data_IF_688386289958
#
_entry.id   IF_688386289958
#
_cell.length_a   1.000
_cell.length_b   1.000
_cell.length_c   1.000
_cell.angle_alpha   90.00
_cell.angle_beta   90.00
_cell.angle_gamma   90.00
#
_symmetry.space_group_name_H-M   'P 1'
#
loop_
_entity.id
_entity.type
_entity.pdbx_description
1 polymer ?
#
# COMPACT_ATOMS: atom_id res chain seq x y z
N UNK A 1 11.67 -2.81 -3.38
CA UNK A 1 9.70 -2.84 -3.82
C UNK A 1 9.44 -1.13 -3.14
N UNK A 2 8.48 -0.73 -3.51
CA UNK A 2 8.19 0.50 -3.05
C UNK A 2 6.62 0.57 -3.39
N UNK A 3 5.85 1.45 -2.52
CA UNK A 3 4.58 1.74 -2.46
C UNK A 3 4.32 2.74 -3.87
N UNK A 4 3.23 2.51 -4.17
CA UNK A 4 2.73 3.48 -5.51
C UNK A 4 2.25 4.57 -4.75
N UNK A 5 2.41 5.88 -5.42
CA UNK A 5 1.70 6.59 -4.74
C UNK A 5 0.44 6.06 -5.38
N UNK A 6 -0.73 6.90 -3.66
CA UNK A 6 -2.34 6.55 -3.29
C UNK A 6 -3.02 7.07 -4.57
N UNK A 7 -2.85 8.26 -5.48
CA UNK A 7 -3.47 8.46 -6.62
C UNK A 7 -3.41 8.13 -7.80
N UNK A 8 -2.13 6.61 -8.06
CA UNK A 8 -1.91 6.13 -9.49
C UNK A 8 -2.80 4.64 -8.84
N UNK A 9 -3.29 4.42 -7.57
CA UNK A 9 -3.86 3.16 -7.78
C UNK A 9 -5.14 2.78 -8.71
N UNK A 10 -5.81 3.49 -8.77
CA UNK A 10 -6.98 3.41 -9.46
C UNK A 10 -6.47 3.19 -11.43
N UNK A 11 -5.12 3.25 -11.53
CA UNK A 11 -4.36 3.81 -12.73
C UNK A 11 -3.56 2.27 -12.88
N UNK A 12 -2.85 1.93 -11.81
CA UNK A 12 -2.28 0.76 -11.57
C UNK A 12 -2.61 -0.55 -12.62
N UNK A 13 -1.76 -0.99 -13.99
CA UNK A 13 -2.09 -2.76 -14.42
C UNK A 13 -1.97 -3.87 -13.68
N UNK A 14 -2.67 -4.32 -14.13
CA UNK A 14 -3.10 -5.83 -13.15
C UNK A 14 -1.62 -6.07 -12.55
N UNK A 15 -0.35 -6.03 -12.84
CA UNK A 15 0.86 -6.62 -12.11
C UNK A 15 0.63 -6.06 -11.06
N UNK A 16 1.09 -4.56 -11.27
CA UNK A 16 1.46 -3.32 -10.29
C UNK A 16 0.32 -3.54 -8.88
N UNK A 17 -0.95 -3.27 -9.08
CA UNK A 17 -2.25 -3.50 -8.27
C UNK A 17 -1.83 -4.98 -7.48
N UNK A 18 -2.01 -5.91 -8.04
CA UNK A 18 -1.44 -7.26 -7.46
C UNK A 18 -0.21 -7.56 -6.75
N UNK A 19 0.76 -6.87 -7.01
CA UNK A 19 2.23 -6.62 -6.60
C UNK A 19 2.38 -5.88 -5.77
N UNK A 20 1.13 -4.63 -5.26
CA UNK A 20 1.09 -3.99 -4.61
C UNK A 20 0.45 -4.21 -3.00
N UNK A 21 -0.53 -5.33 -3.65
CA UNK A 21 -1.24 -5.89 -2.38
C UNK A 21 -0.68 -6.89 -1.97
N UNK A 22 0.33 -7.78 -2.60
CA UNK A 22 1.72 -8.47 -1.79
C UNK A 22 2.40 -7.55 -0.87
N UNK A 23 2.77 -6.31 -1.78
CA UNK A 23 4.09 -5.17 -0.52
C UNK A 23 3.31 -5.01 0.44
N UNK A 24 1.89 -4.52 0.61
CA UNK A 24 0.70 -4.26 1.79
C UNK A 24 1.09 -5.28 2.68
N UNK A 25 0.69 -6.79 2.27
CA UNK A 25 0.63 -7.70 3.26
C UNK A 25 1.67 -8.43 3.64
N UNK A 26 3.30 -7.99 3.28
CA UNK A 26 4.46 -8.35 3.25
C UNK A 26 4.39 -7.30 4.61
N UNK A 27 4.72 -5.86 4.50
CA UNK A 27 4.79 -4.97 5.15
C UNK A 27 3.79 -4.72 6.60
N UNK A 28 2.74 -5.15 6.17
CA UNK A 28 2.01 -5.60 7.84
C UNK A 28 1.96 -6.72 8.25
N UNK A 29 3.05 -7.71 7.77
CA UNK A 29 3.38 -8.99 8.55
C UNK A 29 4.21 -8.81 9.06
N UNK A 30 5.39 -10.21 9.40
CA UNK A 30 6.61 -10.21 9.74
C UNK A 30 7.72 -9.23 8.99
N UNK A 31 7.48 -8.64 7.66
CA UNK A 31 7.99 -7.34 7.08
C UNK A 31 8.19 -5.97 7.98
N UNK A 32 7.29 -5.86 8.93
CA UNK A 32 6.71 -4.38 9.70
C UNK A 32 8.42 -4.13 10.74
N UNK A 33 8.67 -2.34 10.48
CA UNK A 33 10.05 -2.40 10.64
C UNK A 33 11.48 -3.76 9.93
N UNK A 34 11.30 -4.17 9.26
CA UNK A 34 12.43 -4.30 8.43
C UNK A 34 12.86 -3.59 7.24
N UNK A 35 14.18 -3.31 7.10
CA UNK A 35 15.05 -2.15 6.56
C UNK A 35 14.92 -2.28 5.06
N UNK A 36 13.99 -1.57 4.42
CA UNK A 36 13.64 -1.57 3.08
C UNK A 36 14.19 0.20 2.13
N UNK A 37 14.92 0.13 1.49
CA UNK A 37 15.77 1.53 1.30
C UNK A 37 14.38 2.64 0.43
N UNK A 38 13.77 2.08 0.06
CA UNK A 38 12.38 3.02 -0.63
C UNK A 38 10.80 2.76 0.15
N UNK A 39 10.91 2.26 1.00
CA UNK A 39 9.37 2.37 1.80
C UNK A 39 9.76 2.17 3.62
N UNK A 40 11.06 2.54 3.80
CA UNK A 40 11.22 2.93 5.05
C UNK A 40 10.21 4.14 5.78
N UNK A 41 10.05 4.82 5.16
CA UNK A 41 9.42 6.08 5.47
C UNK A 41 8.05 5.45 5.91
N UNK A 42 7.30 4.49 5.63
CA UNK A 42 5.95 3.76 6.01
C UNK A 42 6.37 2.99 7.54
N UNK A 43 7.27 3.36 8.02
CA UNK A 43 7.74 2.41 9.78
C UNK A 43 7.95 3.57 10.61
N UNK A 44 7.97 4.92 10.37
CA UNK A 44 7.59 6.02 10.71
C UNK A 44 6.27 6.68 11.18
N UNK A 45 5.65 5.87 10.68
CA UNK A 45 4.16 6.44 10.91
C UNK A 45 3.44 5.07 11.56
N UNK A 46 2.19 5.11 12.19
CA UNK A 46 1.40 4.24 12.62
C UNK A 46 1.10 2.94 11.76
N UNK A 47 1.16 2.23 12.74
CA UNK A 47 0.61 0.29 11.19
C UNK A 47 -0.40 0.64 10.68
N UNK A 48 -1.62 1.73 11.42
CA UNK A 48 -2.85 2.16 10.80
C UNK A 48 -2.37 3.07 9.50
N UNK A 49 -1.81 3.88 9.40
CA UNK A 49 -1.59 4.41 7.87
C UNK A 49 -1.26 3.42 6.63
N UNK A 50 -0.51 2.60 7.08
CA UNK A 50 -0.55 1.10 6.11
C UNK A 50 -1.69 0.23 5.83
N UNK A 51 -2.71 0.48 6.57
CA UNK A 51 -3.76 -0.40 7.19
C UNK A 51 -4.90 0.37 5.77
N UNK A 52 -5.10 1.78 6.10
CA UNK A 52 -5.85 2.37 5.01
C UNK A 52 -5.19 2.44 3.82
N UNK A 53 -3.64 3.11 3.65
CA UNK A 53 -3.67 2.69 2.68
C UNK A 53 -3.40 1.32 1.65
N UNK A 54 -3.38 0.37 2.62
CA UNK A 54 -3.84 -1.29 1.98
C UNK A 54 -5.49 -1.65 1.51
N UNK A 55 -6.30 -0.68 2.14
CA UNK A 55 -7.72 -0.64 1.97
C UNK A 55 -7.98 0.08 0.49
N UNK A 56 -7.61 1.14 0.05
CA UNK A 56 -7.41 1.88 -1.28
C UNK A 56 -6.96 0.62 -2.07
N UNK A 57 -5.98 -0.31 -1.99
CA UNK A 57 -5.49 -0.91 -2.77
C UNK A 57 -6.71 -2.38 -2.83
N UNK A 58 -7.10 -2.67 -2.06
CA UNK A 58 -8.26 -3.81 -1.53
C UNK A 58 -9.53 -3.40 -2.39
N UNK A 59 -9.84 -2.15 -2.27
CA UNK A 59 -10.94 -1.75 -3.18
C UNK A 59 -11.24 -1.65 -4.15
N UNK A 60 -9.79 -0.94 -4.69
CA UNK A 60 -9.70 -0.81 -6.43
C UNK A 60 -9.88 -2.68 -7.40
N UNK A 61 -8.76 -3.66 -6.11
CA UNK A 61 -9.00 -4.86 -6.42
C UNK A 61 -10.10 -5.89 -6.89
N UNK A 62 -11.25 -5.08 -5.44
CA UNK A 62 -12.96 -5.76 -5.80
C UNK A 62 -13.48 -5.19 -6.55
N UNK A 63 -13.20 -3.65 -7.02
CA UNK A 63 -14.00 -3.06 -8.34
C UNK A 63 -13.63 -4.01 -9.40
N UNK A 64 -12.27 -4.18 -9.28
CA UNK A 64 -12.12 -5.27 -10.73
C UNK A 64 -11.97 -6.55 -10.69
N UNK A 65 -12.95 -7.09 -9.66
CA UNK A 65 -13.72 -8.50 -9.87
C UNK A 65 -12.52 -9.51 -9.20
N UNK A 66 -11.48 -9.08 -8.15
CA UNK A 66 -10.55 -9.45 -7.75
C UNK A 66 -10.83 -9.90 -6.17
N UNK A 67 -11.11 -10.91 -5.53
CA UNK A 67 -11.48 -11.48 -4.21
C UNK A 67 -10.55 -11.28 -3.19
N UNK A 68 -10.00 -10.21 -2.49
CA UNK A 68 -9.18 -10.38 -1.45
C UNK A 68 -9.39 -11.01 -0.06
N UNK A 69 -8.97 -11.41 0.59
CA UNK A 69 -9.00 -12.45 1.95
C UNK A 69 -9.88 -11.48 2.34
N UNK A 70 -10.69 -11.69 3.34
CA UNK A 70 -11.65 -10.94 4.08
C UNK A 70 -10.86 -10.41 5.38
N UNK A 71 -9.58 -11.77 5.69
CA UNK A 71 -8.86 -11.02 6.98
C UNK A 71 -8.40 -10.02 6.86
N UNK A 72 -7.92 -9.09 5.58
CA UNK A 72 -6.93 -8.47 5.23
C UNK A 72 -7.72 -7.35 5.35
N UNK A 73 -9.36 -7.35 5.60
CA UNK A 73 -10.30 -6.22 5.83
C UNK A 73 -9.79 -5.67 7.63
N UNK A 74 -9.66 -6.51 8.54
CA UNK A 74 -9.07 -6.17 9.67
C UNK A 74 -8.08 -5.26 10.30
N UNK A 75 -7.73 -3.75 10.74
CA UNK A 75 -6.77 -2.96 10.83
C UNK A 75 -5.88 -4.08 11.55
N UNK A 76 -6.00 -5.13 12.77
CA UNK A 76 -5.61 -5.65 13.51
C UNK A 76 -4.67 -6.74 13.00
N UNK A 77 -5.46 -7.61 12.00
CA UNK A 77 -4.70 -8.56 11.17
C UNK A 77 -2.91 -8.41 9.97
N UNK A 78 -2.23 -9.30 10.89
CA UNK A 78 -1.29 -9.07 10.24
C UNK A 78 -0.76 -10.83 9.61
N UNK A 79 -1.40 -10.98 8.69
CA UNK A 79 -1.28 -13.00 8.02
C UNK A 79 -1.16 -13.65 9.14
N UNK A 80 -1.02 -14.55 8.82
CA UNK A 80 -0.92 -16.35 9.66
C UNK A 80 0.01 -16.28 10.56
N UNK A 81 1.03 -15.95 10.37
CA UNK A 81 2.22 -15.74 11.02
C UNK A 81 2.80 -15.37 12.17
N UNK A 82 2.28 -13.70 12.10
CA UNK A 82 2.59 -12.31 12.62
C UNK A 82 1.50 -12.77 13.74
N UNK A 83 1.48 -11.88 14.83
CA UNK A 83 1.23 -11.68 16.18
C UNK A 83 0.21 -10.46 15.85
N UNK A 84 -1.09 -10.73 15.74
CA UNK A 84 -1.94 -9.74 15.80
C UNK A 84 -1.93 -8.58 16.04
N UNK A 85 -2.55 -7.20 15.96
CA UNK A 85 -2.75 -6.28 16.88
C UNK A 85 -3.57 -6.09 17.92
N UNK A 86 -3.32 -6.15 19.32
CA UNK A 86 -4.78 -6.02 20.34
C UNK A 86 -5.59 -5.60 19.57
N UNK A 87 -5.55 -3.84 20.05
CA UNK A 87 -6.61 -2.86 19.47
C UNK A 87 -5.79 -1.91 19.05
N UNK A 88 -4.86 -2.22 17.70
CA UNK A 88 -4.11 -0.47 16.96
C UNK A 88 -5.29 0.26 16.71
N UNK A 89 -4.95 1.53 16.96
CA UNK A 89 -5.47 3.14 17.52
C UNK A 89 -5.59 3.24 15.81
N UNK A 90 -6.81 3.89 15.78
CA UNK A 90 -7.61 4.45 14.83
C UNK A 90 -7.21 5.70 14.19
N UNK A 91 -6.77 6.43 13.60
CA UNK A 91 -6.46 7.64 13.31
C UNK A 91 -7.21 8.01 12.21
N UNK A 92 -7.54 9.88 12.25
CA UNK A 92 -7.87 10.49 11.16
C UNK A 92 -6.57 10.65 10.21
N UNK A 93 -6.67 10.30 9.10
CA UNK A 93 -5.77 10.12 8.26
C UNK A 93 -6.02 11.40 7.24
N UNK A 94 -5.56 12.12 6.76
CA UNK A 94 -5.30 12.65 5.73
C UNK A 94 -5.15 12.54 4.24
N UNK A 95 -4.67 13.52 3.37
CA UNK A 95 -4.47 13.03 2.07
C UNK A 95 -3.42 14.33 1.88
N UNK A 96 -2.31 13.44 1.48
CA UNK A 96 -1.84 12.29 1.13
C UNK A 96 -1.53 11.33 2.75
N UNK A 97 -2.31 10.03 2.73
CA UNK A 97 -1.94 9.16 3.75
C UNK A 97 -0.88 9.13 4.29
N UNK A 98 0.71 9.22 3.40
CA UNK A 98 1.81 9.33 3.58
C UNK A 98 2.25 10.58 3.19
N UNK A 99 3.31 11.94 4.01
CA UNK A 99 3.71 13.47 3.43
C UNK A 99 4.65 12.66 2.34
N UNK A 100 4.95 11.77 2.14
CA UNK A 100 6.34 11.34 1.39
C UNK A 100 5.63 11.29 -0.24
N UNK A 101 4.03 11.07 -0.35
CA UNK A 101 2.88 10.56 -1.73
C UNK A 101 3.15 12.10 -1.80
N UNK A 102 3.88 13.03 -2.12
CA UNK A 102 3.89 14.61 -2.67
C UNK A 102 3.78 14.78 -4.40
N UNK A 103 4.06 15.55 -4.74
CA UNK A 103 3.31 15.68 -6.08
C UNK A 103 5.45 15.02 -6.83
N UNK A 104 6.27 15.15 -5.89
CA UNK A 104 7.43 14.86 -6.38
C UNK A 104 7.35 13.06 -6.79
N UNK A 105 6.92 12.64 -5.54
CA UNK A 105 6.88 11.67 -5.78
C UNK A 105 6.04 10.81 -6.37
N UNK A 106 4.76 11.14 -6.78
CA UNK A 106 3.87 10.65 -7.73
C UNK A 106 4.52 11.11 -9.36
N UNK A 107 5.78 12.29 -9.20
CA UNK A 107 6.27 12.05 -10.69
C UNK A 107 7.50 11.17 -11.09
N UNK A 108 8.53 10.81 -10.01
CA UNK A 108 8.82 9.21 -9.66
C UNK A 108 8.13 8.49 -9.77
N UNK A 109 6.78 8.05 -9.37
CA UNK A 109 6.16 6.77 -9.71
C UNK A 109 5.64 6.57 -11.03
N UNK A 110 5.02 7.71 -11.63
CA UNK A 110 5.57 7.62 -13.09
C UNK A 110 6.26 7.44 -14.21
N UNK A 111 7.22 7.62 -13.77
CA UNK A 111 8.32 7.55 -14.90
C UNK A 111 9.05 6.54 -14.15
N UNK A 112 8.97 5.79 -13.21
CA UNK A 112 9.17 4.61 -12.98
C UNK A 112 8.38 3.23 -13.81
N UNK A 113 6.78 3.72 -13.88
CA UNK A 113 6.43 3.19 -14.60
C UNK A 113 6.49 2.98 -16.68
N UNK A 114 6.74 4.64 -16.63
CA UNK A 114 7.36 4.81 -17.90
C UNK A 114 8.69 3.89 -18.39
N UNK A 115 9.42 3.89 -17.40
CA UNK A 115 10.64 3.22 -17.74
C UNK A 115 10.42 1.47 -17.92
N UNK A 116 9.54 0.65 -17.53
CA UNK A 116 8.87 -0.26 -17.31
C UNK A 116 8.05 -0.46 -18.27
N UNK A 117 8.13 0.51 -19.75
CA UNK A 117 7.07 0.57 -20.60
C UNK A 117 5.70 0.21 -20.41
N UNK A 118 5.17 1.25 -18.92
CA UNK A 118 4.42 1.37 -19.03
C UNK A 118 3.90 2.69 -19.26
N UNK A 119 2.90 3.27 -19.96
CA UNK A 119 2.24 4.64 -20.11
C UNK A 119 0.68 4.30 -19.28
N UNK A 120 0.49 5.22 -18.21
CA UNK A 120 -0.54 5.47 -17.56
C UNK A 120 -1.30 5.96 -18.52
N UNK A 121 -3.26 5.81 -19.02
CA UNK A 121 -4.01 6.74 -19.50
C UNK A 121 -4.14 7.78 -18.23
N UNK A 122 -3.58 8.85 -17.87
CA UNK A 122 -4.02 9.53 -17.29
C UNK A 122 -4.81 11.02 -18.02
#
# INVERSE_FOLDING_TARGET
MRLWHEKLIHLLPKNQLLGQHRECCALRGNGWKKKHKTVDYVFTYSPYHLFIYHVLVMEEMEKRGYHVSVEWKDKNYRGRTAEKYDNLNEEIIGSPIYKEHNIEYLTDCIENLRDKGIHLKV
#
